data_IF_888309615711
#
_entry.id   IF_888309615711
#
_cell.length_a   1.000
_cell.length_b   1.000
_cell.length_c   1.000
_cell.angle_alpha   90.00
_cell.angle_beta   90.00
_cell.angle_gamma   90.00
#
_symmetry.space_group_name_H-M   'P 1'
#
loop_
_entity.id
_entity.type
_entity.pdbx_description
1 polymer ?
#
# COMPACT_ATOMS: atom_id res chain seq x y z
N UNK A 1 16.89 7.15 20.81
CA UNK A 1 16.06 5.83 21.17
C UNK A 1 16.13 4.94 22.28
N UNK A 2 15.35 4.87 22.71
CA UNK A 2 15.14 3.59 24.22
C UNK A 2 15.73 1.99 22.92
N UNK A 3 15.64 1.10 23.63
CA UNK A 3 16.04 -0.28 23.16
C UNK A 3 13.99 -0.44 22.94
N UNK A 4 13.28 -0.57 23.90
CA UNK A 4 11.92 -0.49 23.41
C UNK A 4 11.24 0.18 22.25
N UNK A 5 11.88 1.60 22.44
CA UNK A 5 11.55 2.26 21.49
C UNK A 5 12.21 1.96 19.77
N UNK A 6 13.09 1.48 19.74
CA UNK A 6 13.62 1.00 19.09
C UNK A 6 12.90 -0.21 18.04
N UNK A 7 12.53 -1.03 18.94
CA UNK A 7 11.81 -2.21 18.68
C UNK A 7 10.06 -1.70 18.20
N UNK A 8 9.91 -0.84 19.08
CA UNK A 8 8.92 -0.50 18.18
C UNK A 8 8.63 -0.26 16.71
N UNK A 9 9.46 0.74 16.88
CA UNK A 9 9.59 1.76 15.46
C UNK A 9 9.90 0.53 14.04
N UNK A 10 11.08 -0.62 14.88
CA UNK A 10 11.12 -1.38 13.74
C UNK A 10 9.73 -2.78 13.48
N UNK A 11 9.14 -2.83 14.42
CA UNK A 11 7.94 -3.43 14.29
C UNK A 11 6.75 -2.84 13.48
N UNK A 12 6.46 -1.87 13.91
CA UNK A 12 5.81 -0.79 13.42
C UNK A 12 6.17 -1.10 11.66
N UNK A 13 7.55 -0.39 11.45
CA UNK A 13 7.86 -0.77 9.97
C UNK A 13 7.44 -2.06 9.09
N UNK A 14 7.81 -3.19 9.82
CA UNK A 14 7.84 -4.54 8.64
C UNK A 14 6.35 -4.84 8.83
N UNK A 15 5.47 -4.88 10.15
CA UNK A 15 4.04 -5.42 10.07
C UNK A 15 3.42 -3.84 8.90
N UNK A 16 3.74 -3.11 8.61
CA UNK A 16 3.24 -1.69 7.34
C UNK A 16 2.07 -0.82 8.08
N UNK A 17 2.44 -0.77 9.55
CA UNK A 17 1.55 -0.40 10.33
C UNK A 17 2.03 1.53 10.34
N UNK A 18 2.83 1.71 10.49
CA UNK A 18 3.05 3.32 10.12
C UNK A 18 3.27 4.33 11.38
N UNK A 19 2.87 3.38 12.40
CA UNK A 19 2.69 4.41 13.57
C UNK A 19 4.28 4.38 14.12
N UNK A 20 4.90 5.77 14.14
CA UNK A 20 6.10 6.39 14.67
C UNK A 20 6.33 6.67 15.93
N UNK A 21 7.46 7.08 17.15
CA UNK A 21 7.63 7.55 17.66
C UNK A 21 8.64 8.84 18.16
N UNK A 22 9.08 8.59 16.33
CA UNK A 22 9.91 9.77 16.03
C UNK A 22 9.42 10.55 16.19
N UNK A 23 9.91 11.77 16.89
CA UNK A 23 10.02 13.42 16.87
C UNK A 23 10.89 14.18 16.35
N UNK A 24 10.78 15.11 14.85
CA UNK A 24 11.76 15.38 14.21
C UNK A 24 12.70 14.65 13.47
N UNK A 25 11.49 13.77 12.68
CA UNK A 25 11.68 12.99 11.67
C UNK A 25 13.21 13.38 10.41
N UNK A 26 12.62 14.79 10.40
CA UNK A 26 13.56 15.31 9.10
C UNK A 26 14.86 15.41 9.65
N UNK A 27 14.83 15.32 10.92
CA UNK A 27 16.66 15.71 11.81
C UNK A 27 17.11 14.45 11.51
N UNK A 28 16.40 13.36 11.40
CA UNK A 28 17.07 12.00 11.64
C UNK A 28 18.13 11.44 10.41
N UNK A 29 18.88 10.86 10.52
CA UNK A 29 20.18 10.37 9.27
C UNK A 29 19.53 9.85 8.32
N UNK A 30 19.98 10.38 7.15
CA UNK A 30 18.76 9.35 5.84
C UNK A 30 19.59 8.21 5.95
N UNK A 31 20.22 7.56 6.29
CA UNK A 31 20.13 6.13 6.34
C UNK A 31 18.96 5.22 7.17
N UNK A 32 18.65 6.30 7.92
CA UNK A 32 17.72 5.33 9.53
C UNK A 32 16.50 5.79 8.07
N UNK A 33 16.14 6.77 7.90
CA UNK A 33 14.79 7.29 7.05
C UNK A 33 14.57 6.00 5.83
N UNK A 34 15.77 5.80 5.12
CA UNK A 34 15.63 4.46 3.73
C UNK A 34 15.40 3.21 4.64
N UNK A 35 16.05 2.89 6.00
CA UNK A 35 15.54 2.03 6.63
C UNK A 35 14.00 1.85 6.82
N UNK A 36 13.73 2.75 7.44
CA UNK A 36 12.16 2.28 8.20
C UNK A 36 11.32 1.89 6.48
N UNK A 37 11.96 2.88 5.55
CA UNK A 37 11.07 2.85 4.36
C UNK A 37 11.36 1.51 3.53
N UNK A 38 12.46 0.70 3.40
CA UNK A 38 12.35 -0.53 3.43
C UNK A 38 11.89 -1.53 3.85
N UNK A 39 12.26 -1.61 5.49
CA UNK A 39 11.38 -2.10 6.76
C UNK A 39 9.66 -2.39 5.85
N UNK A 40 9.13 -1.17 5.55
CA UNK A 40 7.76 -1.17 5.10
C UNK A 40 7.87 -1.99 3.93
N UNK A 41 8.74 -1.35 2.88
CA UNK A 41 8.79 -2.07 1.45
C UNK A 41 8.61 -3.55 1.42
N UNK A 42 9.65 -4.21 2.26
CA UNK A 42 9.73 -5.71 2.53
C UNK A 42 8.71 -6.06 3.17
N UNK A 43 8.00 -5.55 4.89
CA UNK A 43 7.11 -6.42 5.22
C UNK A 43 5.97 -6.42 4.20
N UNK A 44 5.37 -5.56 3.54
CA UNK A 44 4.51 -5.10 2.55
C UNK A 44 4.62 -6.76 1.59
N UNK A 45 5.35 -6.78 1.14
CA UNK A 45 5.43 -8.37 0.29
C UNK A 45 5.90 -9.27 0.38
N UNK A 46 6.04 -9.36 2.21
CA UNK A 46 6.43 -10.53 2.93
C UNK A 46 5.33 -10.82 3.19
N UNK A 47 4.82 -10.46 4.08
CA UNK A 47 3.27 -10.77 4.37
C UNK A 47 2.50 -11.56 2.94
N UNK A 48 2.45 -11.19 2.04
CA UNK A 48 1.49 -11.38 0.56
C UNK A 48 2.40 -12.54 0.17
N UNK A 49 3.72 -12.57 0.44
CA UNK A 49 4.24 -14.19 0.18
C UNK A 49 4.32 -15.44 1.13
N UNK A 50 4.37 -14.59 1.98
CA UNK A 50 3.97 -15.97 3.20
C UNK A 50 2.59 -16.27 3.03
N UNK A 51 1.72 -15.60 2.86
CA UNK A 51 0.48 -15.78 2.94
C UNK A 51 0.46 -17.12 1.37
N UNK A 52 0.76 -16.92 0.31
CA UNK A 52 0.64 -17.42 -0.60
C UNK A 52 1.58 -18.82 -0.68
N UNK A 53 2.88 -19.03 0.17
CA UNK A 53 3.16 -19.95 0.22
C UNK A 53 3.12 -20.88 1.12
N UNK A 54 2.60 -20.42 2.55
CA UNK A 54 2.52 -21.06 3.89
C UNK A 54 1.01 -21.41 3.82
N UNK A 55 0.03 -20.82 3.07
CA UNK A 55 -1.61 -21.27 3.22
C UNK A 55 -1.56 -22.63 2.51
N UNK A 56 -1.26 -22.80 1.50
CA UNK A 56 -1.31 -24.25 1.24
C UNK A 56 -0.93 -25.41 1.98
N UNK A 57 0.19 -25.09 2.64
CA UNK A 57 0.64 -25.96 3.37
C UNK A 57 0.32 -26.61 4.65
N UNK A 58 -0.40 -25.37 5.17
CA UNK A 58 -1.09 -25.41 6.89
C UNK A 58 -2.68 -25.88 6.32
N UNK A 59 -3.41 -26.40 4.66
CA UNK A 59 -4.44 -26.49 4.61
C UNK A 59 -5.49 -25.76 5.31
N UNK A 60 -5.45 -24.76 5.86
CA UNK A 60 -6.47 -23.56 6.20
C UNK A 60 -7.49 -23.04 5.71
N UNK A 61 -8.66 -23.35 5.91
CA UNK A 61 -9.98 -23.58 5.31
C UNK A 61 -10.01 -22.13 4.55
N UNK A 62 -10.69 -21.94 3.21
CA UNK A 62 -10.73 -20.94 2.44
C UNK A 62 -9.71 -21.55 0.69
N UNK A 63 -8.51 -22.23 0.94
CA UNK A 63 -8.04 -22.88 -0.07
C UNK A 63 -8.43 -23.92 -0.83
N UNK A 64 -9.29 -24.33 -0.28
CA UNK A 64 -10.46 -25.37 -1.11
C UNK A 64 -11.24 -25.16 -1.99
N UNK A 65 -11.40 -23.49 -2.13
CA UNK A 65 -12.17 -23.35 -3.20
C UNK A 65 -10.88 -22.72 -4.50
N UNK A 66 -9.73 -22.81 -4.26
CA UNK A 66 -8.47 -22.75 -5.12
C UNK A 66 -8.37 -24.17 -5.62
N UNK A 67 -8.55 -24.70 -3.96
CA UNK A 67 -8.33 -26.44 -4.99
C UNK A 67 -9.25 -26.90 -5.87
N UNK A 68 -10.31 -26.69 -5.97
CA UNK A 68 -11.52 -27.08 -6.70
C UNK A 68 -10.99 -26.49 -8.37
N UNK A 69 -10.71 -25.71 -8.77
CA UNK A 69 -10.03 -25.22 -9.98
C UNK A 69 -8.29 -26.36 -10.34
N UNK A 70 -7.77 -26.99 -9.43
CA UNK A 70 -6.54 -27.24 -9.58
C UNK A 70 -6.43 -29.34 -8.82
N UNK A 71 -7.63 -29.80 -9.89
CA UNK A 71 -7.06 -31.36 -9.88
C UNK A 71 -5.69 -31.44 -10.29
N UNK A 72 -5.06 -31.16 -9.69
CA UNK A 72 -3.13 -31.75 -9.70
C UNK A 72 -2.48 -31.72 -8.63
N UNK A 73 -1.66 -32.96 -9.08
CA UNK A 73 -1.23 -33.47 -7.48
C UNK A 73 -0.31 -32.56 -7.11
N UNK A 74 0.13 -32.88 -5.67
CA UNK A 74 0.79 -32.15 -5.05
C UNK A 74 2.10 -31.94 -5.44
N UNK A 75 3.04 -32.32 -6.67
CA UNK A 75 4.21 -32.55 -7.33
C UNK A 75 4.39 -31.19 -8.01
N UNK A 76 2.91 -30.97 -8.46
CA UNK A 76 2.91 -29.20 -9.31
C UNK A 76 2.60 -28.07 -8.66
N UNK A 77 2.68 -28.07 -6.93
CA UNK A 77 1.87 -26.60 -6.68
C UNK A 77 3.36 -26.12 -6.12
N UNK A 78 4.49 -26.44 -6.06
CA UNK A 78 5.80 -25.63 -5.70
C UNK A 78 6.33 -24.94 -7.15
N UNK A 79 6.02 -25.34 -8.09
CA UNK A 79 6.53 -24.78 -9.23
C UNK A 79 5.74 -23.56 -9.77
N UNK A 80 4.69 -23.94 -9.53
CA UNK A 80 3.24 -22.95 -9.75
C UNK A 80 3.46 -22.01 -8.68
N UNK A 81 3.59 -21.84 -7.45
CA UNK A 81 3.74 -21.08 -6.27
C UNK A 81 4.94 -20.06 -6.55
N UNK A 82 5.97 -21.02 -6.98
CA UNK A 82 7.21 -19.90 -7.62
C UNK A 82 6.74 -18.62 -8.60
N UNK A 83 6.49 -19.10 -9.81
CA UNK A 83 6.01 -18.46 -11.15
C UNK A 83 4.90 -17.44 -10.06
N UNK A 84 4.14 -16.99 -9.79
CA UNK A 84 3.16 -16.73 -8.91
C UNK A 84 4.30 -15.45 -8.02
N UNK A 85 4.97 -15.73 -7.54
CA UNK A 85 5.32 -15.17 -6.36
C UNK A 85 6.89 -14.14 -7.30
N UNK A 86 6.97 -15.02 -8.44
CA UNK A 86 8.05 -14.20 -9.26
C UNK A 86 6.99 -12.90 -10.10
N UNK A 87 5.99 -13.28 -10.36
CA UNK A 87 4.75 -12.35 -11.16
C UNK A 87 4.77 -11.26 -9.89
N UNK A 88 4.09 -11.36 -9.10
CA UNK A 88 4.19 -10.89 -7.23
C UNK A 88 4.62 -9.85 -7.31
N UNK A 89 6.34 -9.99 -7.16
CA UNK A 89 7.56 -9.64 -6.98
C UNK A 89 8.21 -8.81 -8.06
N UNK A 90 7.61 -8.70 -9.28
CA UNK A 90 7.56 -7.75 -10.49
C UNK A 90 6.63 -6.93 -10.55
N UNK A 91 5.36 -7.21 -10.27
CA UNK A 91 4.26 -6.39 -10.12
C UNK A 91 4.61 -5.60 -9.15
N UNK A 92 4.93 -5.81 -7.87
CA UNK A 92 5.60 -4.41 -6.87
C UNK A 92 6.46 -3.84 -7.15
N UNK A 93 7.34 -4.62 -7.76
CA UNK A 93 8.64 -3.53 -7.76
C UNK A 93 7.75 -2.70 -9.35
N UNK A 94 7.27 -3.08 -10.18
CA UNK A 94 7.31 -1.84 -11.16
C UNK A 94 5.87 -1.13 -10.86
N UNK A 95 5.12 -1.19 -9.66
CA UNK A 95 4.17 0.00 -9.09
C UNK A 95 5.00 0.71 -8.30
N UNK A 96 6.08 0.54 -7.53
CA UNK A 96 7.24 1.01 -6.85
C UNK A 96 7.71 1.90 -7.79
N UNK A 97 8.12 1.03 -8.78
CA UNK A 97 9.25 2.08 -9.70
C UNK A 97 8.49 3.41 -10.39
N UNK A 98 7.16 2.99 -11.13
CA UNK A 98 6.10 4.17 -11.70
C UNK A 98 5.87 4.91 -10.30
N UNK A 99 5.47 4.67 -9.18
CA UNK A 99 4.93 5.51 -8.09
C UNK A 99 6.31 6.55 -7.95
N UNK A 100 7.46 6.06 -8.09
CA UNK A 100 8.42 6.83 -7.65
C UNK A 100 8.83 7.82 -8.54
N UNK A 101 8.49 6.98 -10.05
CA UNK A 101 8.37 8.31 -10.95
C UNK A 101 8.02 9.40 -11.23
N UNK A 102 6.65 9.11 -10.57
CA UNK A 102 5.54 10.33 -11.01
C UNK A 102 5.82 11.34 -9.44
N UNK A 103 6.02 10.99 -8.61
CA UNK A 103 6.62 11.35 -7.39
C UNK A 103 7.71 12.39 -7.80
N UNK A 104 8.72 11.69 -8.35
CA UNK A 104 9.57 12.63 -9.20
C UNK A 104 9.36 13.98 -9.70
N UNK A 105 8.51 13.39 -11.13
CA UNK A 105 7.73 14.24 -11.75
C UNK A 105 7.58 15.14 -11.52
N UNK A 106 6.60 14.84 -10.47
CA UNK A 106 5.54 16.04 -9.59
C UNK A 106 6.44 17.23 -8.63
N UNK A 107 7.63 17.12 -8.42
CA UNK A 107 8.46 17.94 -7.81
C UNK A 107 9.26 17.49 -6.51
N UNK A 108 8.74 16.02 -5.89
CA UNK A 108 9.84 15.40 -5.12
C UNK A 108 11.48 14.96 -5.57
N UNK A 109 12.31 15.18 -4.55
CA UNK A 109 13.45 15.07 -4.56
C UNK A 109 13.86 13.48 -4.88
N UNK A 110 14.92 13.02 -5.24
CA UNK A 110 14.90 12.04 -5.62
C UNK A 110 15.25 11.40 -4.60
N UNK A 111 15.48 11.47 -3.13
CA UNK A 111 15.72 10.59 -2.12
C UNK A 111 14.04 9.86 -1.63
N UNK A 112 13.31 11.41 -1.46
CA UNK A 112 11.97 10.87 -1.19
C UNK A 112 10.98 10.64 -2.11
N UNK A 113 11.09 10.81 -3.37
CA UNK A 113 10.33 9.93 -4.22
C UNK A 113 10.65 8.43 -3.95
N UNK A 114 11.95 8.04 -4.09
CA UNK A 114 12.66 6.53 -3.64
C UNK A 114 11.42 5.83 -2.14
N UNK A 115 12.15 7.06 -1.31
CA UNK A 115 11.50 6.22 0.18
C UNK A 115 10.01 6.71 -0.15
N UNK A 116 9.02 7.39 -0.07
CA UNK A 116 7.63 7.44 0.07
C UNK A 116 7.25 6.88 -1.12
N UNK A 117 7.65 6.38 -2.16
CA UNK A 117 6.99 5.21 -2.73
C UNK A 117 6.97 4.11 -2.63
N UNK A 118 8.19 3.10 -1.75
CA UNK A 118 8.36 1.92 -0.66
C UNK A 118 7.46 1.97 -0.46
N UNK A 119 6.93 3.21 0.89
CA UNK A 119 5.86 3.25 1.86
C UNK A 119 4.44 3.08 1.78
N UNK A 120 4.48 3.94 -0.06
CA UNK A 120 3.01 3.70 -0.60
C UNK A 120 2.23 2.85 -1.22
N UNK A 121 3.50 2.05 -1.72
CA UNK A 121 3.01 0.92 -2.31
C UNK A 121 2.62 -0.28 -0.91
N UNK A 122 3.64 -0.27 -0.01
CA UNK A 122 3.51 -0.87 1.20
C UNK A 122 2.31 -0.80 1.74
N UNK A 123 1.14 0.33 1.80
CA UNK A 123 0.17 1.17 2.03
C UNK A 123 0.84 1.20 3.95
N UNK A 124 1.81 1.55 4.14
CA UNK A 124 2.54 1.33 5.14
C UNK A 124 2.70 2.57 6.27
N UNK A 125 2.75 4.22 5.54
CA UNK A 125 2.52 5.24 5.85
C UNK A 125 3.69 5.76 6.25
N UNK A 126 4.71 5.65 6.30
CA UNK A 126 5.89 5.89 7.01
C UNK A 126 6.58 7.04 6.19
N UNK A 127 7.08 8.38 6.40
CA UNK A 127 7.04 9.60 5.91
C UNK A 127 8.83 9.90 6.56
N UNK A 128 9.13 10.79 5.82
CA UNK A 128 10.47 11.32 6.04
C UNK A 128 10.77 12.80 6.39
N UNK A 129 8.76 13.26 7.13
CA UNK A 129 8.91 14.55 7.51
C UNK A 129 7.74 14.53 8.02
N UNK A 130 7.27 15.34 9.68
CA UNK A 130 6.62 15.04 10.05
C UNK A 130 4.90 15.15 10.37
N UNK A 131 4.92 16.03 9.22
CA UNK A 131 4.15 16.86 8.50
C UNK A 131 3.18 15.31 6.94
N UNK A 132 4.01 14.35 6.72
CA UNK A 132 3.86 13.54 6.07
C UNK A 132 3.76 14.03 4.33
N UNK A 133 3.03 13.81 3.36
CA UNK A 133 2.64 14.43 2.39
C UNK A 133 2.36 15.50 2.40
N UNK A 134 1.60 16.05 3.41
CA UNK A 134 1.46 17.23 3.87
C UNK A 134 2.80 18.17 3.87
N UNK A 135 4.08 17.74 3.99
CA UNK A 135 4.86 18.45 3.75
C UNK A 135 5.18 19.42 2.07
N UNK A 136 5.06 18.44 1.28
CA UNK A 136 5.26 19.06 0.16
C UNK A 136 4.07 20.15 -0.40
N UNK A 137 2.94 20.43 -0.16
CA UNK A 137 2.22 21.01 -0.33
C UNK A 137 1.59 21.31 -1.72
N UNK A 138 1.46 20.24 -2.11
CA UNK A 138 1.28 19.88 -4.13
C UNK A 138 0.23 18.86 -3.89
N UNK A 139 -0.78 19.45 -4.79
CA UNK A 139 -1.64 18.83 -5.04
C UNK A 139 -1.76 17.49 -5.93
N UNK A 140 -0.17 17.54 -7.02
CA UNK A 140 -0.20 16.10 -8.00
C UNK A 140 0.11 15.29 -6.78
N UNK A 141 1.14 15.64 -6.06
CA UNK A 141 2.15 14.12 -5.21
C UNK A 141 0.75 13.69 -4.33
N UNK A 142 -0.34 14.62 -4.23
CA UNK A 142 -1.23 14.01 -2.94
C UNK A 142 -2.68 12.92 -4.14
N UNK A 143 -2.45 13.39 -5.28
CA UNK A 143 -3.53 12.77 -6.17
C UNK A 143 -2.53 11.71 -6.56
N UNK A 144 -1.46 11.34 -6.70
CA UNK A 144 0.04 10.37 -7.16
C UNK A 144 -0.37 9.52 -5.93
N UNK A 145 -0.31 9.88 -4.34
CA UNK A 145 -0.54 9.22 -3.54
C UNK A 145 -1.74 8.33 -3.13
N UNK A 146 -2.88 9.10 -3.32
CA UNK A 146 -4.25 8.17 -3.76
C UNK A 146 -4.23 7.43 -4.50
N UNK A 147 -4.10 7.47 -5.84
CA UNK A 147 -4.18 6.47 -6.93
C UNK A 147 -2.86 5.21 -6.68
N UNK A 148 -2.15 5.74 -6.16
CA UNK A 148 -0.75 4.40 -6.20
C UNK A 148 -1.35 3.84 -4.45
N UNK A 149 -1.76 4.42 -3.77
CA UNK A 149 -2.42 3.48 -2.41
C UNK A 149 -3.25 3.00 -2.64
N UNK A 150 -4.60 3.44 -3.83
CA UNK A 150 -5.52 1.64 -3.59
C UNK A 150 -5.37 0.63 -4.81
N UNK A 151 -4.06 1.14 -5.81
CA UNK A 151 -3.42 0.40 -6.56
C UNK A 151 -2.54 -0.47 -5.66
N UNK A 152 -1.95 -0.11 -4.66
CA UNK A 152 -1.50 -1.03 -3.48
C UNK A 152 -2.24 -1.91 -2.81
N UNK A 153 -3.74 -1.61 -2.36
CA UNK A 153 -4.70 -2.10 -1.83
C UNK A 153 -5.44 -3.18 -2.89
N UNK A 154 -5.66 -2.93 -3.94
CA UNK A 154 -5.78 -4.39 -4.82
C UNK A 154 -5.22 -5.36 -4.26
N UNK A 155 -6.20 -6.23 -3.93
CA UNK A 155 -5.54 -7.88 -3.83
C UNK A 155 -4.08 -8.28 -5.06
N UNK A 156 -3.21 -8.36 -5.12
CA UNK A 156 -1.81 -8.81 -5.66
C UNK A 156 -2.07 -9.84 -6.72
N UNK A 157 -3.35 -10.93 -6.43
CA UNK A 157 -3.32 -11.98 -6.98
C UNK A 157 -4.51 -11.58 -8.25
N UNK A 158 -5.06 -10.25 -7.82
CA UNK A 158 -5.95 -9.70 -9.67
C UNK A 158 -4.68 -9.04 -10.66
N UNK A 159 -4.13 -8.85 -9.97
CA UNK A 159 -2.85 -8.75 -10.98
C UNK A 159 -2.19 -9.83 -11.71
N UNK A 160 -1.73 -10.44 -11.23
CA UNK A 160 -1.82 -12.33 -12.45
C UNK A 160 -2.94 -12.34 -13.01
N UNK A 161 -3.84 -12.23 -12.81
CA UNK A 161 -5.05 -12.90 -12.94
C UNK A 161 -5.16 -12.01 -14.24
N UNK A 162 -4.81 -10.63 -14.26
CA UNK A 162 -5.07 -9.51 -15.26
C UNK A 162 -4.23 -9.69 -16.67
N UNK A 163 -2.59 -9.51 -15.82
CA UNK A 163 -2.00 -10.39 -17.07
C UNK A 163 -2.40 -11.33 -17.60
N UNK A 164 -2.53 -12.73 -17.00
CA UNK A 164 -2.30 -13.67 -17.81
C UNK A 164 -3.92 -14.13 -18.72
N UNK A 165 -5.07 -13.40 -18.20
CA UNK A 165 -5.93 -14.35 -18.42
C UNK A 165 -7.47 -13.29 -19.12
N UNK A 166 -7.81 -12.11 -17.67
CA UNK A 166 -8.53 -11.23 -18.12
C UNK A 166 -8.21 -9.99 -17.71
N UNK A 167 -8.43 -9.13 -18.98
CA UNK A 167 -8.18 -7.54 -18.03
C UNK A 167 -9.12 -6.66 -17.80
N UNK A 168 -10.62 -7.23 -17.71
CA UNK A 168 -11.54 -6.99 -16.57
C UNK A 168 -11.67 -7.48 -15.52
N UNK A 169 -11.17 -8.19 -15.23
CA UNK A 169 -11.26 -8.74 -14.00
C UNK A 169 -10.94 -8.07 -12.43
N UNK A 170 -10.50 -6.95 -12.74
CA UNK A 170 -9.96 -6.26 -11.41
C UNK A 170 -11.57 -5.52 -11.21
N UNK A 171 -12.35 -5.11 -12.44
CA UNK A 171 -13.25 -4.55 -12.35
C UNK A 171 -14.75 -5.33 -11.71
N UNK A 172 -14.46 -6.65 -12.66
CA UNK A 172 -15.62 -7.54 -11.68
C UNK A 172 -15.53 -8.32 -10.59
N UNK A 173 -14.16 -8.44 -9.93
CA UNK A 173 -13.97 -8.89 -8.97
C UNK A 173 -14.94 -7.71 -7.70
N UNK A 174 -15.87 -8.60 -6.85
CA UNK A 174 -16.66 -8.01 -5.75
C UNK A 174 -16.23 -7.59 -4.60
N UNK A 175 -15.00 -7.81 -3.98
CA UNK A 175 -14.29 -7.32 -3.46
C UNK A 175 -13.58 -6.14 -3.85
N UNK A 176 -12.92 -5.95 -4.66
CA UNK A 176 -12.49 -4.35 -5.13
C UNK A 176 -13.93 -3.54 -5.54
N UNK A 177 -15.07 -4.05 -5.95
CA UNK A 177 -15.94 -3.25 -6.27
C UNK A 177 -16.38 -2.99 -4.70
N UNK A 178 -16.93 -3.66 -3.52
CA UNK A 178 -16.82 -3.28 -2.01
C UNK A 178 -16.45 -2.50 -1.85
N UNK A 179 -14.92 -2.63 -1.68
CA UNK A 179 -13.26 -1.55 -1.44
C UNK A 179 -14.11 -0.15 -1.77
N UNK A 180 -14.60 0.06 -3.11
CA UNK A 180 -14.22 1.24 -3.89
C UNK A 180 -15.52 1.90 -3.28
N UNK A 181 -16.47 1.16 -3.22
CA UNK A 181 -17.92 1.47 -3.00
C UNK A 181 -17.44 2.33 -1.46
N UNK A 182 -17.52 1.22 -0.42
CA UNK A 182 -17.02 1.66 1.09
C UNK A 182 -16.29 2.95 1.25
N UNK A 183 -15.22 2.97 0.57
CA UNK A 183 -14.29 4.31 0.32
C UNK A 183 -15.00 5.46 -0.48
N UNK A 184 -15.76 5.20 -1.18
CA UNK A 184 -16.60 6.67 -1.50
C UNK A 184 -18.02 7.00 -0.89
N UNK A 185 -18.62 6.31 0.20
CA UNK A 185 -19.42 6.25 0.97
C UNK A 185 -18.76 6.53 2.13
N UNK A 186 -17.19 6.57 2.36
CA UNK A 186 -16.71 7.36 3.87
C UNK A 186 -16.05 8.26 3.46
N UNK A 187 -15.75 8.92 1.76
CA UNK A 187 -15.43 9.85 1.31
C UNK A 187 -16.64 10.79 1.65
N UNK A 188 -18.19 10.83 1.24
CA UNK A 188 -18.91 11.17 1.37
C UNK A 188 -19.60 11.38 2.56
N UNK A 189 -19.18 10.63 3.84
CA UNK A 189 -19.87 10.62 5.05
C UNK A 189 -19.09 11.99 5.44
N UNK A 190 -17.94 11.74 5.72
CA UNK A 190 -16.79 12.76 6.13
C UNK A 190 -16.54 14.10 5.33
N UNK A 191 -17.31 13.91 4.28
CA UNK A 191 -17.31 15.60 3.48
C UNK A 191 -18.52 16.25 4.03
N UNK A 192 -19.95 15.38 3.96
CA UNK A 192 -20.95 16.45 4.76
C UNK A 192 -21.14 16.30 6.34
N UNK A 193 -20.00 15.90 7.08
CA UNK A 193 -19.43 16.21 8.35
C UNK A 193 -19.15 16.98 8.56
N UNK A 194 -18.18 17.44 7.62
CA UNK A 194 -17.11 18.24 7.63
C UNK A 194 -17.97 19.53 7.38
N UNK A 195 -19.17 19.55 6.55
CA UNK A 195 -19.77 21.10 6.26
C UNK A 195 -20.67 21.50 7.24
N UNK A 196 -21.33 20.22 7.81
CA UNK A 196 -22.02 20.78 9.32
C UNK A 196 -21.43 21.26 10.37
N UNK A 197 -20.14 20.78 10.32
CA UNK A 197 -19.29 21.46 11.61
C UNK A 197 -19.02 21.94 11.26
N UNK A 198 -18.24 22.81 9.89
CA UNK A 198 -17.81 24.19 9.88
C UNK A 198 -18.37 25.52 8.93
N UNK A 199 -19.56 25.02 9.10
CA UNK A 199 -21.16 25.84 8.72
C UNK A 199 -20.26 26.53 6.97
N UNK A 200 -19.45 26.29 6.36
CA UNK A 200 -19.15 26.83 5.13
C UNK A 200 -18.12 25.35 4.01
N UNK A 201 -18.52 25.54 3.18
CA UNK A 201 -18.15 24.64 1.92
C UNK A 201 -16.91 25.56 1.76
N UNK A 202 -16.42 26.40 1.61
CA UNK A 202 -15.49 27.18 1.22
C UNK A 202 -14.18 26.29 1.78
N UNK A 203 -14.10 26.39 3.38
CA UNK A 203 -13.03 26.05 3.90
C UNK A 203 -13.14 24.93 3.98
N UNK A 204 -13.55 23.89 2.87
CA UNK A 204 -13.43 22.08 3.24
C UNK A 204 -12.46 21.92 1.88
N UNK A 205 -11.49 21.39 1.58
CA UNK A 205 -10.58 21.23 0.43
C UNK A 205 -10.93 19.93 0.26
N UNK A 206 -11.88 19.38 -0.62
CA UNK A 206 -12.49 17.81 -1.05
C UNK A 206 -11.20 17.23 -1.18
N UNK A 207 -10.15 17.06 -1.85
CA UNK A 207 -8.92 16.79 -2.20
C UNK A 207 -8.57 16.28 -0.62
N UNK A 208 -8.26 17.51 0.31
CA UNK A 208 -7.75 16.78 1.39
C UNK A 208 -8.76 15.84 2.15
N UNK A 209 -9.85 15.81 2.01
CA UNK A 209 -10.89 14.66 2.45
C UNK A 209 -10.29 13.67 1.97
N UNK A 210 -10.64 13.44 0.74
CA UNK A 210 -10.15 12.01 -0.04
C UNK A 210 -9.02 11.20 0.38
N UNK A 211 -8.13 12.58 0.03
CA UNK A 211 -6.32 12.02 1.13
C UNK A 211 -6.47 10.92 2.08
N UNK A 212 -7.37 11.89 2.94
CA UNK A 212 -7.63 11.29 4.46
C UNK A 212 -8.20 10.32 4.71
N UNK A 213 -9.07 9.76 3.92
CA UNK A 213 -9.81 8.72 3.81
C UNK A 213 -9.20 7.74 3.05
N UNK A 214 -8.25 7.55 2.32
CA UNK A 214 -7.99 6.57 1.17
C UNK A 214 -6.57 6.33 1.77
N UNK A 215 -5.09 7.56 2.52
CA UNK A 215 -4.11 7.01 3.52
C UNK A 215 -4.49 6.53 5.03
#
# INVERSE_FOLDING_TARGET
>A
LSITDSFFESMSGITTTGATILNNIESSPKGILVWRSMLQWLGGIGVILMAITLMPIMNIGGMQLLKISAYDTSEKILPKSKEISKTLITVYISLTFFCALFYKIFGMNTFDSLTHSMTTIATGGFSNYDQSIGYFNNAYIEIVSIIFILLGSIPFILYIKFISDDKKIIFKDEQVKLFFKLTLISILVLFVYLIIVNNSIFEIHLRSVIFNVVS
#
